data_IF_599299341914
#
_entry.id   IF_599299341914
#
_cell.length_a   1.000
_cell.length_b   1.000
_cell.length_c   1.000
_cell.angle_alpha   90.00
_cell.angle_beta   90.00
_cell.angle_gamma   90.00
#
_symmetry.space_group_name_H-M   'P 1'
#
loop_
_entity.id
_entity.type
_entity.pdbx_description
1 polymer ?
#
# COMPACT_ATOMS: atom_id res chain seq x y z
N UNK A 1 6.98 -0.80 50.97
CA UNK A 1 6.54 -1.51 49.65
C UNK A 1 5.68 -0.46 49.02
N UNK A 2 4.66 0.16 49.02
CA UNK A 2 4.17 1.21 48.80
C UNK A 2 4.41 2.68 48.22
N UNK A 3 5.62 3.39 48.09
CA UNK A 3 6.14 4.30 47.86
C UNK A 3 7.24 3.58 46.61
N UNK A 4 7.52 2.61 46.54
CA UNK A 4 8.41 2.38 45.15
C UNK A 4 7.26 2.18 44.21
N UNK A 5 5.76 1.68 44.36
CA UNK A 5 4.50 1.45 43.47
C UNK A 5 4.16 2.92 42.45
N UNK A 6 4.92 3.99 43.68
CA UNK A 6 3.89 5.06 42.84
C UNK A 6 5.24 5.80 42.03
N UNK A 7 6.60 5.60 42.65
CA UNK A 7 7.46 6.05 41.48
C UNK A 7 7.55 5.74 40.45
N UNK A 8 7.10 4.32 40.46
CA UNK A 8 7.37 4.37 38.88
C UNK A 8 5.83 4.76 38.20
N UNK A 9 4.73 4.37 38.87
CA UNK A 9 4.01 5.31 38.20
C UNK A 9 4.26 6.59 37.75
N UNK A 10 4.95 7.19 38.30
CA UNK A 10 4.97 9.15 38.63
C UNK A 10 6.84 8.92 37.21
N UNK A 11 7.05 8.17 37.00
CA UNK A 11 8.15 8.09 35.97
C UNK A 11 7.33 7.86 34.56
N UNK A 12 5.99 6.99 34.50
CA UNK A 12 5.62 6.75 33.31
C UNK A 12 4.98 7.94 32.84
N UNK A 13 3.95 8.65 33.99
CA UNK A 13 4.11 10.26 33.93
C UNK A 13 4.44 11.14 32.98
N UNK A 14 5.99 11.36 33.66
CA UNK A 14 7.09 12.19 33.96
C UNK A 14 7.66 12.12 32.67
N UNK A 15 7.76 10.94 31.79
CA UNK A 15 8.18 10.84 30.77
C UNK A 15 7.55 10.73 29.71
N UNK A 16 6.98 11.83 28.84
CA UNK A 16 6.13 12.11 27.51
C UNK A 16 7.52 10.84 26.38
N UNK A 17 6.80 10.24 26.30
CA UNK A 17 7.17 9.11 25.18
C UNK A 17 7.11 10.06 24.13
N UNK A 18 7.63 11.11 23.21
CA UNK A 18 7.74 11.43 22.11
C UNK A 18 7.51 10.19 20.49
N UNK A 19 6.77 10.10 20.42
CA UNK A 19 6.29 9.00 19.37
C UNK A 19 6.62 9.85 18.25
N UNK A 20 7.57 9.33 17.25
CA UNK A 20 8.81 9.67 15.89
C UNK A 20 7.20 9.18 14.85
N UNK A 21 7.28 10.19 14.30
CA UNK A 21 6.24 9.78 13.11
C UNK A 21 6.26 9.06 12.00
N UNK A 22 5.34 8.32 11.86
CA UNK A 22 5.35 7.50 11.06
C UNK A 22 3.83 7.92 9.88
N UNK A 23 3.95 7.60 8.57
CA UNK A 23 3.20 7.64 8.11
C UNK A 23 2.72 6.01 7.42
N UNK A 24 1.53 6.53 6.30
CA UNK A 24 0.97 4.92 5.86
C UNK A 24 2.02 4.16 5.12
N UNK A 25 1.60 2.72 5.05
CA UNK A 25 3.11 1.98 4.21
C UNK A 25 2.43 1.65 2.78
N UNK A 26 2.80 0.68 2.28
CA UNK A 26 2.60 0.39 0.92
C UNK A 26 2.67 -0.91 1.17
N UNK A 27 1.44 -1.15 0.97
CA UNK A 27 1.02 -2.69 1.18
C UNK A 27 1.97 -4.07 0.45
N UNK A 28 2.16 -5.12 1.52
CA UNK A 28 3.30 -5.46 0.98
C UNK A 28 2.83 -6.71 -0.21
N UNK A 29 3.67 -6.77 -1.31
CA UNK A 29 3.59 -7.63 -2.53
C UNK A 29 2.78 -6.85 -3.84
N UNK A 30 2.77 -5.63 -3.64
CA UNK A 30 2.17 -5.03 -4.47
C UNK A 30 3.30 -4.49 -4.91
N UNK A 31 2.82 -3.92 -6.32
CA UNK A 31 3.35 -4.06 -7.97
C UNK A 31 4.62 -2.62 -8.00
N UNK A 32 4.42 -1.74 -6.35
CA UNK A 32 5.11 -1.04 -6.09
C UNK A 32 6.53 -1.47 -5.88
N UNK A 33 6.34 -2.35 -5.31
CA UNK A 33 7.74 -3.12 -4.45
C UNK A 33 8.55 -3.56 -5.88
N UNK A 34 8.17 -4.08 -6.95
CA UNK A 34 9.46 -4.37 -8.08
C UNK A 34 9.95 -3.24 -8.58
N UNK A 35 9.29 -2.52 -8.76
CA UNK A 35 9.81 -1.19 -9.15
C UNK A 35 10.61 -0.16 -8.26
N UNK A 36 10.37 -0.22 -6.77
CA UNK A 36 11.45 0.08 -6.16
C UNK A 36 13.02 -0.52 -6.07
N UNK A 37 12.75 -2.07 -6.02
CA UNK A 37 13.65 -3.02 -6.29
C UNK A 37 14.59 -2.85 -7.26
N UNK A 38 13.49 -2.50 -8.51
CA UNK A 38 14.34 -2.19 -9.97
C UNK A 38 15.25 -0.91 -9.72
N UNK A 39 14.61 0.29 -9.67
CA UNK A 39 15.06 1.36 -9.18
C UNK A 39 16.40 1.19 -8.14
N UNK A 40 16.79 0.45 -7.07
CA UNK A 40 17.85 0.78 -6.03
C UNK A 40 18.54 0.05 -7.16
N UNK A 41 18.47 -1.01 -7.99
CA UNK A 41 19.66 -2.09 -8.45
C UNK A 41 19.85 -1.08 -9.43
N UNK A 42 19.09 -0.33 -10.39
CA UNK A 42 19.44 0.63 -11.25
C UNK A 42 20.51 1.81 -10.35
N UNK A 43 20.39 2.08 -9.09
CA UNK A 43 21.33 3.29 -8.89
C UNK A 43 22.42 2.77 -7.85
N UNK A 44 22.68 1.52 -7.72
CA UNK A 44 23.86 0.89 -7.31
C UNK A 44 24.66 1.52 -5.61
N UNK A 45 25.21 2.37 -5.95
CA UNK A 45 26.42 2.22 -5.36
C UNK A 45 25.88 3.95 -4.50
N UNK A 46 25.03 4.75 -4.87
CA UNK A 46 24.38 5.85 -4.50
C UNK A 46 23.72 6.17 -3.03
N UNK A 47 24.70 6.39 -2.51
CA UNK A 47 24.57 6.50 -0.69
C UNK A 47 23.14 7.27 -0.44
N UNK A 48 23.05 8.62 -1.21
CA UNK A 48 22.12 9.93 -1.09
C UNK A 48 20.70 9.34 -1.26
N UNK A 49 20.40 7.80 -2.25
CA UNK A 49 19.15 7.65 -2.43
C UNK A 49 18.60 6.15 -2.32
N UNK A 50 18.53 5.85 -1.27
CA UNK A 50 18.56 4.05 -0.56
C UNK A 50 16.89 4.39 0.09
N UNK A 51 16.26 3.77 -1.09
CA UNK A 51 15.07 2.91 -0.13
C UNK A 51 15.03 2.15 1.31
N UNK A 52 14.65 2.26 2.39
CA UNK A 52 14.62 1.36 3.52
C UNK A 52 14.56 0.46 3.37
N UNK A 53 15.68 -0.53 3.57
CA UNK A 53 15.60 -2.26 3.51
C UNK A 53 14.41 -2.83 4.42
N UNK A 54 14.07 -1.68 5.27
CA UNK A 54 12.49 -2.24 6.39
C UNK A 54 11.44 -2.16 5.93
N UNK A 55 10.87 -3.49 5.65
CA UNK A 55 9.79 -3.83 5.02
C UNK A 55 8.51 -3.41 5.91
N UNK A 56 7.37 -3.68 5.81
CA UNK A 56 6.70 -2.58 4.32
C UNK A 56 7.32 -0.96 4.17
N UNK A 57 7.92 -0.21 3.28
CA UNK A 57 7.70 0.88 2.39
C UNK A 57 7.12 1.91 3.18
N UNK A 58 7.67 2.57 3.71
CA UNK A 58 7.05 3.85 4.41
C UNK A 58 6.55 4.86 3.03
N UNK A 59 5.03 5.41 2.75
CA UNK A 59 4.62 5.75 1.90
C UNK A 59 5.74 7.42 1.70
N UNK A 60 5.49 8.01 2.37
CA UNK A 60 6.03 9.44 2.29
C UNK A 60 7.55 9.11 1.73
N UNK A 61 8.25 8.59 2.52
CA UNK A 61 10.09 8.55 2.38
C UNK A 61 10.34 7.70 0.75
N UNK A 62 9.26 7.00 0.14
CA UNK A 62 9.51 6.40 -1.10
C UNK A 62 8.96 7.61 -2.12
N UNK A 63 7.90 8.17 -1.77
CA UNK A 63 7.26 9.28 -2.58
C UNK A 63 8.51 10.37 -3.02
N UNK A 64 9.14 10.70 -1.40
CA UNK A 64 10.14 11.76 -2.09
C UNK A 64 11.40 11.06 -2.61
N UNK A 65 11.83 10.34 -2.61
CA UNK A 65 12.99 9.76 -3.46
C UNK A 65 12.68 9.22 -4.35
N UNK A 66 11.31 8.93 -4.84
CA UNK A 66 10.79 8.83 -6.43
C UNK A 66 10.53 10.08 -7.11
N UNK A 67 10.57 11.36 -5.89
CA UNK A 67 10.14 12.70 -6.61
C UNK A 67 11.71 12.80 -6.72
N UNK A 68 12.77 13.05 -6.19
CA UNK A 68 13.78 13.28 -6.41
C UNK A 68 14.55 12.61 -7.74
N UNK A 69 14.84 11.46 -7.88
CA UNK A 69 14.80 10.17 -8.97
C UNK A 69 14.31 10.83 -10.31
N UNK A 70 12.62 11.31 -10.65
CA UNK A 70 11.97 11.68 -11.41
C UNK A 70 12.67 13.20 -11.75
N UNK A 71 12.88 14.01 -10.46
CA UNK A 71 13.34 15.37 -10.92
C UNK A 71 14.82 15.50 -11.62
N UNK A 72 15.67 14.72 -10.81
CA UNK A 72 17.31 14.39 -11.30
C UNK A 72 17.17 13.97 -12.33
N UNK A 73 16.62 13.07 -13.33
CA UNK A 73 16.68 12.48 -14.57
C UNK A 73 16.48 13.57 -15.64
N UNK A 74 16.11 14.74 -14.99
CA UNK A 74 15.25 16.40 -16.20
C UNK A 74 17.03 16.67 -16.50
N UNK A 75 18.19 16.25 -15.76
CA UNK A 75 19.51 16.78 -16.02
C UNK A 75 19.74 18.33 -15.24
N UNK A 76 20.46 18.62 -14.81
CA UNK A 76 21.02 20.19 -14.74
C UNK A 76 21.74 20.36 -15.84
N UNK A 77 20.84 20.89 -17.02
CA UNK A 77 21.40 20.99 -18.23
C UNK A 77 21.72 22.66 -18.24
N UNK A 78 23.29 22.86 -18.44
CA UNK A 78 23.73 23.90 -18.50
C UNK A 78 23.31 25.03 -19.32
N UNK A 79 23.90 26.27 -19.92
CA UNK A 79 23.13 27.02 -20.65
C UNK A 79 24.24 26.44 -22.33
N UNK A 80 24.78 25.79 -22.15
CA UNK A 80 25.27 25.17 -23.38
C UNK A 80 24.67 23.78 -23.71
N UNK A 81 23.58 23.47 -23.10
CA UNK A 81 23.19 22.25 -22.97
C UNK A 81 23.59 20.72 -22.68
N UNK A 82 24.72 20.96 -21.86
CA UNK A 82 25.52 19.77 -21.12
C UNK A 82 24.71 19.55 -19.97
N UNK A 83 24.58 18.11 -19.72
CA UNK A 83 24.15 17.69 -18.33
C UNK A 83 25.28 17.78 -17.35
N UNK A 84 25.27 18.43 -16.59
CA UNK A 84 26.57 18.31 -15.67
C UNK A 84 27.20 16.81 -14.79
N UNK A 85 25.76 16.27 -14.35
CA UNK A 85 25.50 15.51 -13.38
C UNK A 85 24.93 14.56 -14.40
N UNK A 86 25.20 13.70 -15.58
CA UNK A 86 25.11 12.39 -16.29
C UNK A 86 25.10 11.53 -15.88
N UNK A 87 26.44 11.13 -15.21
CA UNK A 87 26.39 9.81 -14.27
C UNK A 87 25.60 9.72 -13.11
N UNK A 88 25.12 10.73 -12.54
CA UNK A 88 24.17 10.60 -11.03
C UNK A 88 22.51 10.90 -12.24
N UNK A 89 22.19 10.96 -13.04
CA UNK A 89 21.02 10.99 -13.82
C UNK A 89 20.63 9.95 -14.86
N UNK A 90 21.59 9.83 -15.53
CA UNK A 90 21.60 8.38 -16.55
C UNK A 90 20.91 6.98 -15.47
N UNK A 91 19.86 7.28 -15.16
CA UNK A 91 19.43 5.15 -14.80
C UNK A 91 19.13 4.84 -16.21
N UNK A 92 19.10 5.09 -16.86
CA UNK A 92 18.49 4.36 -18.28
C UNK A 92 17.13 4.01 -18.16
N UNK A 93 15.98 4.64 -17.37
CA UNK A 93 14.90 4.45 -17.79
C UNK A 93 13.85 4.24 -18.73
N UNK A 94 13.40 3.21 -18.84
CA UNK A 94 12.99 2.97 -20.10
C UNK A 94 11.22 3.53 -19.84
N UNK A 95 10.04 3.75 -21.30
CA UNK A 95 9.33 4.21 -20.78
C UNK A 95 8.16 3.07 -19.90
N UNK A 96 8.41 2.22 -20.00
CA UNK A 96 8.15 1.31 -18.78
C UNK A 96 7.90 1.88 -17.17
N UNK A 97 9.52 1.99 -17.26
CA UNK A 97 9.84 2.15 -15.82
C UNK A 97 9.65 3.86 -15.72
N UNK A 98 9.17 4.64 -16.31
CA UNK A 98 8.64 6.31 -16.43
C UNK A 98 6.76 6.35 -16.19
N UNK A 99 6.64 5.05 -16.68
CA UNK A 99 4.87 4.73 -16.27
C UNK A 99 4.76 4.07 -15.16
N UNK A 100 5.48 3.44 -14.97
CA UNK A 100 5.56 3.22 -13.27
C UNK A 100 5.90 4.07 -12.31
N UNK A 101 6.65 4.37 -12.28
CA UNK A 101 7.14 6.01 -11.31
C UNK A 101 6.03 6.63 -11.48
N UNK A 102 5.09 7.19 -12.54
CA UNK A 102 3.89 7.90 -12.12
C UNK A 102 2.96 7.11 -11.66
N UNK A 103 2.86 5.98 -12.19
CA UNK A 103 2.23 5.21 -10.94
C UNK A 103 2.06 4.76 -9.70
N UNK A 104 3.06 4.90 -9.66
CA UNK A 104 3.63 4.94 -7.56
C UNK A 104 3.02 6.71 -7.48
N UNK A 105 3.55 7.97 -7.98
CA UNK A 105 3.15 8.86 -7.41
C UNK A 105 1.52 9.17 -7.54
N UNK A 106 0.99 8.76 -8.32
CA UNK A 106 -0.76 8.90 -8.76
C UNK A 106 -0.91 7.85 -7.67
N UNK A 107 -0.56 6.66 -7.27
CA UNK A 107 -1.17 6.02 -5.87
C UNK A 107 -0.41 6.46 -4.51
N UNK A 108 -0.29 7.40 -4.73
CA UNK A 108 0.27 8.25 -3.37
C UNK A 108 0.58 9.80 -3.13
N UNK A 109 -0.59 10.18 -4.04
CA UNK A 109 -0.72 11.25 -3.74
C UNK A 109 -1.15 12.49 -3.07
N UNK A 110 -0.83 12.05 -1.77
CA UNK A 110 -0.65 12.72 -0.39
C UNK A 110 0.48 13.17 0.01
N UNK A 111 1.77 12.59 -0.96
CA UNK A 111 2.99 12.58 -0.41
C UNK A 111 3.54 13.46 -1.50
N UNK A 112 2.79 13.31 -2.84
CA UNK A 112 3.54 14.57 -3.81
C UNK A 112 3.66 15.35 -3.58
N UNK A 113 4.64 16.12 -4.24
CA UNK A 113 5.42 17.76 -3.78
C UNK A 113 5.03 18.38 -5.39
N UNK A 114 5.40 17.75 -6.13
CA UNK A 114 5.41 18.40 -7.38
C UNK A 114 3.92 18.70 -8.47
N UNK A 115 4.19 18.67 -9.66
CA UNK A 115 2.84 18.92 -10.46
C UNK A 115 1.82 17.47 -10.37
N UNK A 116 0.57 18.16 -9.94
CA UNK A 116 -0.36 16.93 -9.79
C UNK A 116 -1.63 16.98 -10.98
N UNK A 117 -1.09 18.11 -12.04
CA UNK A 117 -2.00 17.94 -12.77
C UNK A 117 -2.88 16.94 -13.51
N UNK A 118 -1.58 15.81 -14.42
CA UNK A 118 -1.89 14.75 -15.17
C UNK A 118 -2.40 13.69 -14.03
N UNK A 119 -2.41 13.94 -12.85
CA UNK A 119 -3.26 13.07 -12.10
C UNK A 119 -4.95 12.56 -11.95
N UNK A 120 -5.44 13.58 -12.81
CA UNK A 120 -6.82 14.25 -12.83
C UNK A 120 -7.52 13.16 -14.10
N UNK A 121 -8.38 12.43 -13.94
CA UNK A 121 -9.25 11.82 -14.58
C UNK A 121 -9.60 12.86 -15.90
N UNK A 122 -9.85 12.02 -17.24
CA UNK A 122 -10.25 12.59 -18.45
C UNK A 122 -11.50 12.49 -17.77
N UNK A 123 -12.48 11.54 -17.68
CA UNK A 123 -13.74 10.90 -17.88
C UNK A 123 -14.48 10.45 -16.05
N UNK A 124 -14.92 11.36 -15.42
CA UNK A 124 -15.04 11.03 -13.84
C UNK A 124 -16.43 10.12 -14.43
N UNK A 125 -16.81 9.22 -13.25
CA UNK A 125 -18.01 8.62 -13.01
C UNK A 125 -19.11 9.22 -12.61
N UNK A 126 -20.19 9.93 -12.84
CA UNK A 126 -21.40 10.02 -12.21
C UNK A 126 -20.69 11.76 -11.75
N UNK A 127 -19.52 12.24 -11.93
CA UNK A 127 -18.79 13.45 -11.47
C UNK A 127 -18.04 13.50 -9.92
N UNK A 128 -18.74 12.01 -9.32
CA UNK A 128 -18.08 11.96 -7.99
C UNK A 128 -17.01 11.21 -7.97
N UNK A 129 -16.82 9.72 -8.46
CA UNK A 129 -15.76 8.68 -8.30
C UNK A 129 -15.39 9.15 -9.80
N UNK A 130 -14.13 8.37 -9.34
CA UNK A 130 -12.41 8.46 -10.34
C UNK A 130 -12.05 9.57 -10.55
N UNK A 131 -12.47 10.83 -9.86
CA UNK A 131 -12.01 12.50 -10.50
C UNK A 131 -10.43 12.56 -10.52
N UNK A 132 -9.56 11.56 -9.76
CA UNK A 132 -8.55 11.17 -9.75
C UNK A 132 -8.29 9.83 -10.28
N UNK A 133 -7.29 9.64 -11.56
CA UNK A 133 -6.87 8.21 -12.17
C UNK A 133 -6.91 7.16 -11.32
N UNK A 134 -6.41 7.19 -10.23
CA UNK A 134 -5.89 5.97 -9.43
C UNK A 134 -6.87 5.73 -8.26
N UNK A 135 -7.93 6.74 -7.51
CA UNK A 135 -8.86 6.34 -6.61
C UNK A 135 -10.28 6.64 -6.75
N UNK A 136 -10.68 5.48 -6.70
CA UNK A 136 -12.50 5.39 -6.65
C UNK A 136 -13.10 6.55 -5.84
N UNK A 137 -12.54 7.39 -4.69
CA UNK A 137 -13.11 8.29 -3.86
C UNK A 137 -11.71 9.31 -3.66
N UNK A 138 -11.86 10.51 -3.51
CA UNK A 138 -10.72 10.92 -2.91
C UNK A 138 -10.64 12.10 -2.30
N UNK A 139 -10.48 12.41 -1.29
CA UNK A 139 -10.38 14.08 -0.86
C UNK A 139 -9.22 14.15 -0.25
N UNK A 140 -8.82 15.25 -0.37
CA UNK A 140 -7.38 16.11 -0.64
C UNK A 140 -7.74 17.49 -0.12
N UNK A 141 -7.20 17.75 0.92
CA UNK A 141 -7.22 19.07 1.27
C UNK A 141 -6.14 19.28 2.45
N UNK A 142 -5.57 20.37 3.09
CA UNK A 142 -4.45 20.37 3.68
C UNK A 142 -4.54 19.63 5.04
N UNK A 143 -5.26 19.80 6.04
CA UNK A 143 -5.09 18.80 6.83
C UNK A 143 -6.10 17.51 7.34
N UNK A 144 -6.48 16.72 5.72
CA UNK A 144 -7.38 15.81 5.29
C UNK A 144 -7.29 15.45 4.26
N UNK A 145 -6.45 13.89 4.32
CA UNK A 145 -6.56 13.00 3.14
C UNK A 145 -7.69 11.83 3.17
N UNK A 146 -8.01 11.14 2.38
CA UNK A 146 -8.53 9.72 1.99
C UNK A 146 -8.88 9.33 0.83
N UNK A 147 -8.29 8.53 0.07
CA UNK A 147 -8.76 7.49 -0.76
C UNK A 147 -9.03 6.28 -0.18
N UNK A 148 -10.54 5.74 -0.80
CA UNK A 148 -11.04 4.69 -0.66
C UNK A 148 -11.18 4.00 -1.97
N UNK A 149 -10.75 2.69 -2.18
CA UNK A 149 -10.72 2.23 -3.55
C UNK A 149 -11.45 0.84 -3.50
N UNK A 150 -12.03 -0.23 -4.27
CA UNK A 150 -12.58 -1.42 -4.53
C UNK A 150 -11.55 -2.04 -4.02
N UNK A 151 -12.00 -3.19 -3.74
CA UNK A 151 -10.79 -4.51 -3.86
C UNK A 151 -11.95 -5.69 -4.61
N UNK A 152 -11.22 -6.59 -5.37
CA UNK A 152 -11.62 -7.08 -6.60
C UNK A 152 -10.53 -8.25 -6.68
N UNK A 153 -10.89 -9.21 -6.24
CA UNK A 153 -9.87 -10.42 -7.02
C UNK A 153 -10.92 -11.80 -7.15
N UNK A 154 -10.59 -12.18 -7.92
CA UNK A 154 -10.94 -13.26 -8.79
C UNK A 154 -10.27 -14.39 -9.45
N UNK A 155 -10.01 -15.75 -8.45
CA UNK A 155 -9.25 -16.87 -9.05
C UNK A 155 -10.32 -17.75 -9.74
N UNK A 156 -9.64 -18.83 -10.50
CA UNK A 156 -10.37 -19.64 -11.02
C UNK A 156 -9.40 -20.72 -10.95
N UNK A 157 -9.50 -22.10 -10.80
CA UNK A 157 -8.31 -23.04 -10.82
C UNK A 157 -9.29 -24.57 -10.84
N UNK A 158 -8.06 -25.60 -11.26
CA UNK A 158 -8.96 -27.18 -11.50
C UNK A 158 -7.51 -27.96 -10.91
N UNK A 159 -7.97 -28.61 -10.05
CA UNK A 159 -6.89 -29.61 -9.27
C UNK A 159 -6.91 -31.14 -9.58
N UNK A 160 -6.28 -31.13 -10.39
CA UNK A 160 -6.26 -33.02 -10.97
C UNK A 160 -6.58 -33.42 -9.82
N UNK A 161 -7.58 -34.84 -10.04
CA UNK A 161 -7.87 -35.92 -8.95
C UNK A 161 -9.15 -35.11 -8.16
N UNK A 162 -9.89 -33.39 -8.46
CA UNK A 162 -10.96 -32.93 -7.34
C UNK A 162 -11.28 -32.28 -8.81
N UNK A 163 -12.62 -33.46 -9.10
CA UNK A 163 -13.81 -32.95 -9.61
C UNK A 163 -14.66 -31.72 -9.34
N UNK A 164 -14.56 -31.01 -8.10
CA UNK A 164 -14.44 -29.49 -8.14
C UNK A 164 -13.57 -28.73 -8.40
N UNK A 165 -14.45 -27.57 -9.29
CA UNK A 165 -14.04 -26.34 -8.92
C UNK A 165 -13.21 -25.69 -8.06
N UNK A 166 -11.94 -25.31 -8.25
CA UNK A 166 -11.33 -24.26 -7.19
C UNK A 166 -11.54 -23.12 -7.71
N UNK A 167 -11.97 -22.25 -6.63
CA UNK A 167 -12.11 -20.57 -6.50
C UNK A 167 -11.66 -19.91 -5.63
N UNK A 168 -11.68 -18.55 -6.22
CA UNK A 168 -12.06 -17.81 -4.85
C UNK A 168 -11.95 -15.79 -5.44
N UNK A 169 -13.13 -15.72 -4.77
CA UNK A 169 -14.00 -14.44 -5.32
C UNK A 169 -13.85 -13.60 -3.76
N UNK A 170 -12.58 -12.95 -3.98
CA UNK A 170 -12.57 -11.82 -2.88
C UNK A 170 -12.95 -9.99 -3.41
N UNK A 171 -14.15 -9.81 -2.52
CA UNK A 171 -14.75 -8.70 -3.03
C UNK A 171 -14.39 -7.60 -1.72
N UNK A 172 -14.32 -6.12 -1.82
CA UNK A 172 -14.66 -5.22 -0.74
C UNK A 172 -14.14 -3.84 -1.33
N UNK A 173 -13.26 -2.87 0.07
CA UNK A 173 -12.94 -1.67 -0.11
C UNK A 173 -11.56 -1.50 1.02
N UNK A 174 -10.70 -1.11 0.31
CA UNK A 174 -9.90 -0.12 1.40
C UNK A 174 -9.89 1.11 1.27
N UNK A 175 -9.43 1.56 2.33
CA UNK A 175 -9.80 2.94 2.22
C UNK A 175 -8.18 3.58 3.19
N UNK A 176 -7.68 4.69 2.70
CA UNK A 176 -6.11 5.21 3.84
C UNK A 176 -6.02 6.35 4.09
N UNK A 177 -5.53 7.23 4.51
CA UNK A 177 -5.55 8.72 4.92
C UNK A 177 -4.51 8.79 5.74
N UNK A 178 -4.57 10.24 6.15
CA UNK A 178 -4.06 11.33 6.91
C UNK A 178 -5.09 12.17 7.50
N UNK A 179 -4.41 12.52 8.83
CA UNK A 179 -5.70 13.78 9.61
C UNK A 179 -4.03 14.69 9.84
N UNK A 180 -4.17 15.44 9.53
CA UNK A 180 -3.13 17.26 10.01
C UNK A 180 -1.55 16.75 9.62
N UNK A 181 -1.38 15.83 8.89
CA UNK A 181 0.05 15.02 8.75
C UNK A 181 0.65 14.28 10.34
N UNK A 182 -0.07 14.20 11.20
CA UNK A 182 0.18 13.75 12.81
C UNK A 182 -0.50 12.79 12.68
N UNK A 183 -1.14 11.94 11.66
CA UNK A 183 -2.15 10.59 12.18
C UNK A 183 -2.49 10.18 10.61
N UNK A 184 -1.80 9.00 10.04
CA UNK A 184 -1.59 8.01 9.33
C UNK A 184 -2.78 6.86 9.39
N UNK A 185 -3.68 6.28 8.34
CA UNK A 185 -4.83 4.97 8.77
C UNK A 185 -4.39 4.23 7.16
N UNK A 186 -4.92 2.92 7.82
CA UNK A 186 -5.21 2.25 6.89
C UNK A 186 -6.15 0.95 6.99
N UNK A 187 -7.37 0.94 6.28
CA UNK A 187 -8.27 -0.32 6.58
C UNK A 187 -8.61 -0.85 5.27
N UNK A 188 -8.90 -2.34 5.51
CA UNK A 188 -9.23 -2.68 4.22
C UNK A 188 -10.61 -3.96 5.08
N UNK A 189 -11.27 -3.97 4.01
CA UNK A 189 -12.45 -4.79 4.64
C UNK A 189 -12.86 -5.56 3.50
N UNK A 190 -13.29 -7.26 3.47
CA UNK A 190 -13.24 -7.91 2.48
C UNK A 190 -14.39 -9.25 2.97
N UNK A 191 -15.03 -9.45 1.45
CA UNK A 191 -16.15 -10.90 1.88
C UNK A 191 -14.97 -11.50 0.77
N UNK A 192 -15.04 -12.53 1.53
CA UNK A 192 -14.45 -13.92 0.32
C UNK A 192 -15.50 -15.36 0.08
N UNK A 193 -15.45 -15.48 -0.81
CA UNK A 193 -16.09 -16.92 -1.39
C UNK A 193 -14.81 -17.78 -1.76
N UNK A 194 -14.50 -19.04 -1.08
CA UNK A 194 -13.90 -19.70 -1.59
C UNK A 194 -13.84 -21.02 -1.53
N UNK A 195 -13.95 -21.58 -2.46
CA UNK A 195 -13.48 -23.02 -2.53
C UNK A 195 -12.03 -23.62 -3.11
N UNK A 196 -11.42 -23.79 -1.82
CA UNK A 196 -9.96 -23.86 -2.03
C UNK A 196 -9.30 -25.39 -2.36
N UNK A 197 -8.22 -25.73 -2.77
CA UNK A 197 -7.84 -27.21 -3.05
C UNK A 197 -8.25 -27.95 -1.63
N UNK A 198 -8.09 -29.43 -2.16
CA UNK A 198 -8.38 -30.43 -1.65
C UNK A 198 -7.88 -30.37 -0.20
N UNK A 199 -6.43 -29.74 -0.45
CA UNK A 199 -5.65 -30.08 1.30
C UNK A 199 -6.09 -28.57 1.98
N UNK A 200 -6.67 -27.64 1.58
CA UNK A 200 -7.10 -26.45 2.20
C UNK A 200 -8.87 -26.84 2.97
N UNK A 201 -9.63 -27.77 2.48
CA UNK A 201 -11.09 -28.16 2.25
C UNK A 201 -10.81 -29.25 3.72
N UNK A 202 -9.98 -29.85 3.45
CA UNK A 202 -9.63 -30.83 4.33
C UNK A 202 -8.85 -30.16 6.17
N UNK A 203 -8.25 -29.35 6.02
CA UNK A 203 -7.38 -28.42 6.75
C UNK A 203 -9.30 -27.78 8.02
N UNK A 204 -9.59 -26.88 6.88
CA UNK A 204 -11.09 -26.17 7.33
C UNK A 204 -11.66 -27.12 8.22
N UNK A 205 -12.19 -28.17 7.55
CA UNK A 205 -12.75 -29.35 8.27
C UNK A 205 -12.73 -29.90 8.98
N UNK A 206 -11.06 -30.01 9.25
CA UNK A 206 -9.95 -30.73 10.28
C UNK A 206 -9.82 -29.48 11.90
N UNK A 207 -9.49 -28.23 11.28
CA UNK A 207 -9.59 -27.24 12.22
C UNK A 207 -11.43 -26.62 12.95
N UNK A 208 -12.28 -26.87 11.66
CA UNK A 208 -13.36 -26.32 12.06
C UNK A 208 -13.09 -24.75 12.04
N UNK A 209 -12.48 -23.94 10.98
CA UNK A 209 -12.30 -22.69 11.40
C UNK A 209 -11.26 -22.82 10.01
N UNK A 210 -11.52 -21.19 9.19
CA UNK A 210 -10.80 -21.07 8.06
C UNK A 210 -9.46 -20.29 8.87
N UNK A 211 -8.40 -21.09 8.70
CA UNK A 211 -7.26 -20.21 9.14
C UNK A 211 -7.07 -19.07 9.39
N UNK A 212 -6.76 -18.02 10.15
CA UNK A 212 -6.62 -16.09 10.06
C UNK A 212 -7.52 -15.72 10.55
N UNK A 213 -9.03 -16.55 10.26
CA UNK A 213 -10.58 -15.89 10.17
C UNK A 213 -11.51 -16.50 11.88
N UNK A 214 -11.94 -15.46 12.01
CA UNK A 214 -12.58 -16.29 13.37
C UNK A 214 -14.00 -16.29 13.19
N UNK A 215 -14.77 -16.32 12.58
CA UNK A 215 -16.06 -16.40 11.81
C UNK A 215 -16.25 -16.43 10.56
N UNK A 216 -16.83 -17.99 9.95
CA UNK A 216 -16.53 -18.04 8.37
C UNK A 216 -18.18 -19.06 8.65
N UNK A 217 -18.44 -19.51 7.50
CA UNK A 217 -19.84 -20.14 7.08
C UNK A 217 -19.60 -20.89 6.13
N UNK A 218 -20.32 -22.10 5.64
CA UNK A 218 -20.49 -22.64 4.38
C UNK A 218 -21.09 -21.41 3.38
N UNK A 219 -20.42 -21.88 2.12
CA UNK A 219 -20.87 -20.90 1.20
C UNK A 219 -22.38 -21.56 0.13
N UNK A 220 -23.01 -21.04 0.67
CA UNK A 220 -24.68 -21.82 0.10
C UNK A 220 -25.06 -23.17 0.68
N UNK A 221 -25.46 -24.30 -0.19
CA UNK A 221 -25.68 -25.49 0.62
C UNK A 221 -24.37 -26.15 0.17
N UNK A 222 -23.18 -25.60 -0.28
CA UNK A 222 -21.76 -26.66 -0.51
C UNK A 222 -21.06 -26.59 0.90
N UNK A 223 -20.96 -27.59 0.94
CA UNK A 223 -20.04 -27.79 2.48
C UNK A 223 -18.38 -28.16 2.40
N UNK A 224 -18.18 -27.51 0.52
CA UNK A 224 -17.02 -27.15 -0.14
C UNK A 224 -15.94 -25.84 0.38
N UNK A 225 -17.36 -25.35 0.12
CA UNK A 225 -16.95 -24.21 -0.14
C UNK A 225 -17.30 -23.36 1.04
N UNK A 226 -16.18 -22.28 1.65
CA UNK A 226 -16.56 -21.43 2.54
C UNK A 226 -17.08 -19.61 2.47
N UNK A 227 -17.98 -18.63 2.78
CA UNK A 227 -17.72 -17.65 2.93
C UNK A 227 -17.57 -16.88 4.51
N UNK A 228 -16.66 -15.96 4.07
CA UNK A 228 -15.36 -15.54 5.84
C UNK A 228 -15.35 -13.79 5.15
N UNK A 229 -15.74 -13.02 6.39
CA UNK A 229 -15.04 -11.38 6.12
C UNK A 229 -13.86 -11.65 6.60
N UNK A 230 -13.10 -10.77 6.25
CA UNK A 230 -11.66 -10.45 6.68
C UNK A 230 -11.85 -8.67 6.37
N UNK A 231 -11.47 -7.88 8.37
CA UNK A 231 -10.73 -7.02 7.84
C UNK A 231 -9.90 -6.76 8.84
N UNK A 232 -9.14 -5.64 8.01
CA UNK A 232 -7.79 -5.51 8.60
C UNK A 232 -7.33 -4.02 8.58
N UNK A 233 -6.71 -3.63 9.70
CA UNK A 233 -6.30 -2.25 9.93
C UNK A 233 -5.14 -1.97 10.51
N UNK A 234 -4.83 -0.56 10.30
CA UNK A 234 -3.78 -0.04 11.29
C UNK A 234 -3.89 1.58 11.58
N UNK A 235 -3.13 2.05 12.36
CA UNK A 235 -2.82 3.89 12.56
C UNK A 235 -1.12 3.88 13.02
N UNK A 236 -1.12 4.77 12.05
CA UNK A 236 0.46 5.29 12.44
C UNK A 236 -0.06 7.02 12.95
N UNK A 237 1.14 7.50 14.24
CA UNK A 237 1.45 8.64 14.73
C UNK A 237 2.14 9.08 14.22
N UNK A 238 1.94 10.34 12.97
CA UNK A 238 2.99 11.11 12.85
C UNK A 238 3.14 12.60 13.96
#
# INVERSE_FOLDING_TARGET
MQIIKSLTKLALFLLPFSAISQATYIPQGSKEYHMIDRLQIKQMKNTGLNFSSVKPFNRKYVVQEIEFIDSARHGYVDSLGADKFASWTDMNLTSIDEYNIRSILMNNSEWVTGSRSDFESRKPILNHFYKTKTNMLEVNTPDFFLAVNPVLQLNLSFEKGNDQQVYMNSRGLTARGRIANKIGFSATVIDNQERGPAHFSRLVKQLRAVPGNGFFKSFKMDSTAVDYFDARGYITFN
#
